data_IF_969559222228
#
_entry.id   IF_969559222228
#
_cell.length_a   1.000
_cell.length_b   1.000
_cell.length_c   1.000
_cell.angle_alpha   90.00
_cell.angle_beta   90.00
_cell.angle_gamma   90.00
#
_symmetry.space_group_name_H-M   'P 1'
#
loop_
_entity.id
_entity.type
_entity.pdbx_description
1 polymer ?
#
# COMPACT_ATOMS: atom_id res chain seq x y z
N UNK A 1 23.60 31.74 8.21
CA UNK A 1 22.98 30.82 9.48
C UNK A 1 21.20 31.26 8.56
N UNK A 2 20.78 32.14 8.29
CA UNK A 2 19.42 32.60 8.00
C UNK A 2 19.57 31.81 6.53
N UNK A 3 20.10 32.20 5.91
CA UNK A 3 19.81 31.38 4.23
C UNK A 3 19.80 29.64 4.37
N UNK A 4 20.81 29.16 5.09
CA UNK A 4 20.77 27.71 5.41
C UNK A 4 19.84 27.19 5.80
N UNK A 5 18.78 27.96 7.07
CA UNK A 5 17.59 27.83 7.64
C UNK A 5 16.62 27.43 6.70
N UNK A 6 16.66 28.76 5.74
CA UNK A 6 15.56 29.41 4.71
C UNK A 6 15.69 28.22 3.55
N UNK A 7 16.83 27.30 3.52
CA UNK A 7 16.80 26.77 2.42
C UNK A 7 16.33 25.09 2.83
N UNK A 8 16.90 25.21 4.02
CA UNK A 8 16.19 23.61 4.52
C UNK A 8 14.58 23.94 4.62
N UNK A 9 13.85 24.54 5.16
CA UNK A 9 12.73 24.93 5.44
C UNK A 9 11.67 24.51 4.14
N UNK A 10 12.77 25.75 2.94
CA UNK A 10 11.81 25.44 1.39
C UNK A 10 12.34 23.93 0.95
N UNK A 11 12.93 23.05 0.91
CA UNK A 11 13.26 22.03 0.50
C UNK A 11 12.42 21.19 1.49
N UNK A 12 12.61 21.13 3.03
CA UNK A 12 11.07 20.64 3.59
C UNK A 12 9.63 20.49 2.92
N UNK A 13 9.37 21.66 2.59
CA UNK A 13 8.14 22.09 1.87
C UNK A 13 8.13 21.38 0.64
N UNK A 14 9.40 21.26 -0.18
CA UNK A 14 9.12 20.91 -1.30
C UNK A 14 9.10 19.20 -1.61
N UNK A 15 9.51 18.08 -0.08
CA UNK A 15 9.38 17.07 -0.07
C UNK A 15 8.24 16.91 0.34
N UNK A 16 7.51 17.60 1.25
CA UNK A 16 6.58 17.45 1.68
C UNK A 16 5.22 17.51 0.81
N UNK A 17 5.20 18.52 -0.19
CA UNK A 17 4.20 18.64 -1.38
C UNK A 17 4.32 17.52 -2.37
N UNK A 18 6.02 16.98 -2.67
CA UNK A 18 6.39 16.26 -3.56
C UNK A 18 5.41 14.82 -2.62
N UNK A 19 5.93 14.58 -1.26
CA UNK A 19 4.55 13.51 -0.59
C UNK A 19 3.12 13.29 -0.76
N UNK A 20 2.36 14.42 -1.01
CA UNK A 20 1.27 14.27 -1.50
C UNK A 20 0.60 14.13 -3.03
N UNK A 21 1.92 13.87 -3.62
CA UNK A 21 1.21 13.89 -4.79
C UNK A 21 1.14 12.51 -5.74
N UNK A 22 0.30 11.40 -6.42
CA UNK A 22 0.65 10.24 -6.77
C UNK A 22 2.00 9.34 -6.98
N UNK A 23 2.86 10.40 -7.32
CA UNK A 23 4.17 10.00 -7.63
C UNK A 23 4.75 9.51 -6.53
N UNK A 24 4.80 10.75 -5.56
CA UNK A 24 5.43 10.45 -4.26
C UNK A 24 4.83 9.43 -3.42
N UNK A 25 3.61 9.17 -3.60
CA UNK A 25 2.47 8.03 -2.82
C UNK A 25 3.39 6.81 -3.14
N UNK A 26 3.31 6.83 -4.51
CA UNK A 26 4.00 5.72 -4.60
C UNK A 26 5.61 5.22 -4.53
N UNK A 27 6.32 5.96 -4.34
CA UNK A 27 7.92 6.06 -3.83
C UNK A 27 7.82 6.37 -2.37
N UNK A 28 6.84 6.93 -1.52
CA UNK A 28 6.90 6.09 0.14
C UNK A 28 6.27 4.86 -0.09
N UNK A 29 5.43 4.45 -0.84
CA UNK A 29 5.18 2.70 -0.44
C UNK A 29 5.88 1.63 -1.14
N UNK A 30 6.83 2.11 -1.85
CA UNK A 30 8.07 1.51 -2.18
C UNK A 30 8.93 1.35 -1.25
N UNK A 31 9.23 2.56 -0.35
CA UNK A 31 10.66 2.78 0.45
C UNK A 31 9.65 2.41 1.97
N UNK A 32 8.51 1.72 2.18
CA UNK A 32 7.86 1.23 3.62
C UNK A 32 7.20 2.17 4.16
N UNK A 33 7.25 3.23 3.41
CA UNK A 33 6.00 4.43 4.51
C UNK A 33 4.43 4.03 3.90
N UNK A 34 4.17 3.34 3.97
CA UNK A 34 2.88 2.55 3.13
C UNK A 34 1.47 2.29 4.31
N UNK A 35 1.93 2.54 5.47
CA UNK A 35 1.33 2.69 6.59
C UNK A 35 0.79 4.47 6.52
N UNK A 36 1.24 5.30 6.14
CA UNK A 36 0.75 6.95 6.47
C UNK A 36 0.43 7.22 5.03
N UNK A 37 0.19 6.16 3.78
CA UNK A 37 -0.58 6.95 2.76
C UNK A 37 -1.62 6.37 2.92
N UNK A 38 -3.08 7.54 2.97
CA UNK A 38 -4.23 7.46 3.08
C UNK A 38 -4.85 6.47 1.75
N UNK A 39 -5.46 5.66 2.21
CA UNK A 39 -6.30 4.21 1.43
C UNK A 39 -5.30 3.31 0.64
N UNK A 40 -4.06 3.44 1.16
CA UNK A 40 -3.24 1.90 1.12
C UNK A 40 -3.45 1.28 2.07
N UNK A 41 -2.92 -0.10 1.15
CA UNK A 41 -3.18 -1.56 2.42
C UNK A 41 -1.91 -1.42 2.97
N UNK A 42 -2.65 -1.54 4.51
CA UNK A 42 -1.24 -1.65 5.57
C UNK A 42 -0.31 -2.92 5.32
N UNK A 43 0.82 -2.59 5.43
CA UNK A 43 2.07 -3.15 5.52
C UNK A 43 1.76 -4.76 5.90
N UNK A 44 1.05 -5.04 7.00
CA UNK A 44 0.85 -5.87 7.88
C UNK A 44 -0.08 -7.03 6.82
N UNK A 45 -0.87 -6.05 6.52
CA UNK A 45 -2.49 -6.86 5.22
C UNK A 45 -1.25 -7.11 4.25
N UNK A 46 -0.68 -6.62 3.53
CA UNK A 46 0.43 -7.09 2.28
C UNK A 46 1.00 -8.70 2.56
N UNK A 47 1.90 -8.31 3.54
CA UNK A 47 2.91 -8.98 4.21
C UNK A 47 1.86 -10.18 4.57
N UNK A 48 1.14 -10.45 5.30
CA UNK A 48 -0.19 -11.91 5.51
C UNK A 48 -0.47 -12.25 4.34
N UNK A 49 -0.94 -11.33 2.87
CA UNK A 49 -1.24 -11.88 2.41
C UNK A 49 -0.07 -12.73 1.42
N UNK A 50 1.12 -11.88 1.49
CA UNK A 50 1.93 -12.79 0.32
C UNK A 50 2.26 -14.05 1.13
N UNK A 51 2.82 -13.86 2.62
CA UNK A 51 3.03 -15.27 3.35
C UNK A 51 2.20 -16.49 3.00
N UNK A 52 0.65 -16.18 2.54
CA UNK A 52 -0.50 -16.98 2.50
C UNK A 52 -0.11 -17.54 0.79
N UNK A 53 0.49 -16.66 0.16
CA UNK A 53 0.27 -17.07 -1.06
C UNK A 53 1.78 -17.75 -1.42
N UNK A 54 2.50 -18.47 0.11
CA UNK A 54 4.34 -18.85 -0.30
C UNK A 54 5.41 -17.91 -0.97
N UNK A 55 5.21 -16.69 -0.78
CA UNK A 55 5.69 -15.70 -1.02
C UNK A 55 5.44 -15.15 -2.42
N UNK A 56 4.73 -16.02 -3.10
CA UNK A 56 4.64 -15.48 -4.78
C UNK A 56 3.88 -14.37 -4.64
N UNK A 57 4.57 -12.80 -4.60
CA UNK A 57 3.91 -11.84 -5.30
C UNK A 57 3.20 -11.30 -6.34
N UNK A 58 3.29 -12.31 -7.73
CA UNK A 58 2.35 -12.64 -8.57
C UNK A 58 0.94 -13.10 -8.21
N UNK A 59 0.62 -13.99 -7.50
CA UNK A 59 -0.49 -14.29 -6.94
C UNK A 59 -1.13 -13.78 -6.40
N UNK A 60 -0.31 -13.01 -5.28
CA UNK A 60 -0.67 -12.10 -3.94
C UNK A 60 -1.29 -10.80 -4.64
N UNK A 61 -0.67 -10.26 -5.88
CA UNK A 61 -1.62 -9.49 -7.03
C UNK A 61 -2.63 -9.78 -7.72
N UNK A 62 -2.86 -10.92 -8.39
CA UNK A 62 -3.80 -11.55 -8.80
C UNK A 62 -4.80 -11.46 -8.22
N UNK A 63 -4.55 -12.22 -6.68
CA UNK A 63 -5.79 -12.62 -6.23
C UNK A 63 -6.19 -10.72 -5.51
N UNK A 64 -5.64 -10.23 -5.41
CA UNK A 64 -6.32 -8.54 -5.52
C UNK A 64 -6.71 -7.95 -6.35
N UNK A 65 -6.03 -7.97 -7.72
CA UNK A 65 -6.81 -7.95 -9.07
C UNK A 65 -7.92 -8.50 -9.51
N UNK A 66 -8.37 -9.57 -8.63
CA UNK A 66 -9.43 -10.13 -8.86
C UNK A 66 -10.47 -9.63 -8.21
N UNK A 67 -10.17 -9.31 -6.96
CA UNK A 67 -11.48 -8.34 -5.57
C UNK A 67 -11.52 -6.95 -6.48
N UNK A 68 -10.52 -6.43 -7.56
CA UNK A 68 -10.47 -5.34 -7.56
C UNK A 68 -11.66 -4.84 -8.66
N UNK A 69 -11.79 -5.94 -9.54
CA UNK A 69 -12.56 -6.21 -10.61
C UNK A 69 -13.81 -6.61 -10.18
N UNK A 70 -14.02 -7.20 -9.05
CA UNK A 70 -15.19 -7.53 -8.28
C UNK A 70 -16.07 -6.37 -7.25
N UNK A 71 -15.02 -5.51 -6.87
CA UNK A 71 -15.75 -4.32 -6.22
C UNK A 71 -14.45 -3.03 -6.42
N UNK A 72 -14.97 -2.65 -7.78
CA UNK A 72 -14.63 -1.42 -8.32
C UNK A 72 -14.66 -0.30 -7.14
N UNK A 73 -15.64 -0.14 -6.44
CA UNK A 73 -15.86 1.18 -5.68
C UNK A 73 -14.85 1.19 -4.28
N UNK A 74 -14.34 0.02 -4.01
CA UNK A 74 -13.49 -0.22 -2.42
C UNK A 74 -12.05 0.89 -2.90
N UNK A 75 -11.39 1.18 -1.90
CA UNK A 75 -9.90 1.27 -1.63
C UNK A 75 -9.27 -0.16 -1.42
N UNK A 76 -7.89 0.00 -1.48
CA UNK A 76 -7.01 -0.59 -1.63
C UNK A 76 -6.70 -1.74 -0.69
N UNK A 77 -6.73 -1.02 0.37
CA UNK A 77 -6.88 -1.92 1.80
C UNK A 77 -8.08 -2.35 2.04
N UNK A 78 -9.12 -2.41 1.35
CA UNK A 78 -10.50 -3.13 1.06
C UNK A 78 -10.17 -4.68 0.44
N UNK A 79 -9.49 -4.45 -0.41
CA UNK A 79 -9.08 -5.40 -1.84
C UNK A 79 -8.40 -6.23 -1.01
N UNK A 80 -6.98 -5.59 -0.57
CA UNK A 80 -6.43 -6.60 0.52
C UNK A 80 -6.91 -7.63 1.20
N UNK A 81 -7.58 -6.93 2.58
CA UNK A 81 -8.66 -7.72 3.30
C UNK A 81 -9.81 -8.52 3.34
N UNK A 82 -10.46 -8.53 1.69
CA UNK A 82 -10.75 -9.35 0.76
C UNK A 82 -10.58 -10.38 0.32
N UNK A 83 -9.19 -10.54 -0.13
CA UNK A 83 -8.25 -11.66 -0.55
C UNK A 83 -7.87 -12.70 0.49
N UNK A 84 -7.63 -12.12 1.71
CA UNK A 84 -7.19 -12.60 2.84
C UNK A 84 -8.27 -12.98 3.12
N UNK A 85 -9.96 -13.02 3.57
CA UNK A 85 -10.95 -13.36 4.04
C UNK A 85 -10.99 -14.79 2.96
N UNK A 86 -10.83 -14.83 1.78
CA UNK A 86 -11.08 -15.48 1.00
C UNK A 86 -10.07 -16.51 0.62
N UNK A 87 -8.98 -16.17 1.34
CA UNK A 87 -7.79 -17.47 1.01
C UNK A 87 -8.30 -18.25 2.84
N UNK A 88 -8.72 -17.46 3.66
CA UNK A 88 -8.95 -18.16 5.32
C UNK A 88 -10.22 -18.90 5.20
N UNK A 89 -11.61 -18.28 3.98
CA UNK A 89 -12.35 -19.32 3.67
C UNK A 89 -12.33 -20.82 3.05
N UNK A 90 -11.27 -20.19 1.99
CA UNK A 90 -10.67 -21.72 1.69
C UNK A 90 -9.80 -22.23 2.36
N UNK A 91 -9.18 -22.34 3.00
CA UNK A 91 -7.94 -22.99 4.12
C UNK A 91 -9.04 -23.78 5.19
N UNK A 92 -10.52 -23.07 5.24
CA UNK A 92 -11.12 -23.79 6.52
C UNK A 92 -12.10 -24.91 5.73
N UNK A 93 -12.03 -24.97 4.24
CA UNK A 93 -13.12 -25.30 4.07
C UNK A 93 -12.41 -27.09 3.55
N UNK A 94 -10.59 -27.02 3.21
CA UNK A 94 -9.97 -28.25 3.41
C UNK A 94 -9.58 -28.74 4.50
#
# INVERSE_FOLDING_TARGET
>A
MISLLMTVVVLVAVVAIFATTPVGKRLAVGLGLRDHVAGAAPSRDVEFLLERCGGDRAEALRRVAAERERFPALGEADHYRRAIRRILQEQKRD
#
